data_IF_409394042376
#
_entry.id   IF_409394042376
#
_cell.length_a   1.000
_cell.length_b   1.000
_cell.length_c   1.000
_cell.angle_alpha   90.00
_cell.angle_beta   90.00
_cell.angle_gamma   90.00
#
_symmetry.space_group_name_H-M   'P 1'
#
loop_
_entity.id
_entity.type
_entity.pdbx_description
1 polymer ?
#
# COMPACT_ATOMS: atom_id res chain seq x y z
N UNK A 1 8.79 7.60 7.44
CA UNK A 1 7.94 9.02 7.36
C UNK A 1 6.32 9.27 7.81
N UNK A 2 5.98 9.78 8.66
CA UNK A 2 4.44 10.20 8.97
C UNK A 2 3.85 10.79 7.69
N UNK A 3 2.37 9.77 7.44
CA UNK A 3 1.34 10.50 5.92
C UNK A 3 0.35 10.44 6.68
N UNK A 4 -0.25 11.06 6.18
CA UNK A 4 -2.04 11.42 6.67
C UNK A 4 -2.74 10.36 5.99
N UNK A 5 -4.08 10.42 6.67
CA UNK A 5 -5.22 9.35 6.43
C UNK A 5 -5.27 9.20 4.51
N UNK A 6 -5.46 10.84 3.96
CA UNK A 6 -5.86 11.37 2.68
C UNK A 6 -4.83 10.31 2.11
N UNK A 7 -3.53 10.68 2.54
CA UNK A 7 -2.13 9.93 1.49
C UNK A 7 -2.77 8.32 1.64
N UNK A 8 -2.94 7.87 2.83
CA UNK A 8 -3.73 5.89 2.30
C UNK A 8 -4.70 5.90 1.41
N UNK A 9 -5.73 6.66 1.86
CA UNK A 9 -6.56 6.77 0.74
C UNK A 9 -6.48 6.91 -0.50
N UNK A 10 -5.46 7.74 -0.90
CA UNK A 10 -5.01 8.18 -2.22
C UNK A 10 -4.24 6.72 -2.91
N UNK A 11 -3.36 6.06 -2.05
CA UNK A 11 -2.18 4.82 -2.39
C UNK A 11 -3.59 3.58 -2.69
N UNK A 12 -4.94 3.32 -1.60
CA UNK A 12 -5.87 2.80 -2.21
C UNK A 12 -6.81 2.51 -3.31
N UNK A 13 -7.10 4.08 -3.07
CA UNK A 13 -7.78 4.67 -4.67
C UNK A 13 -7.13 3.94 -5.88
N UNK A 14 -5.70 3.98 -5.82
CA UNK A 14 -5.22 4.21 -7.09
C UNK A 14 -4.62 2.33 -7.61
N UNK A 15 -4.51 1.64 -6.01
CA UNK A 15 -4.50 0.01 -6.07
C UNK A 15 -5.74 -0.45 -6.43
N UNK A 16 -6.88 -0.48 -6.04
CA UNK A 16 -7.81 -0.32 -6.75
C UNK A 16 -8.28 -0.39 -7.83
N UNK A 17 -7.99 0.99 -8.17
CA UNK A 17 -8.35 1.62 -9.78
C UNK A 17 -7.66 0.37 -10.95
N UNK A 18 -6.63 -0.28 -10.08
CA UNK A 18 -5.67 -1.21 -11.42
C UNK A 18 -6.14 -2.72 -10.63
N UNK A 19 -7.27 -3.01 -10.20
CA UNK A 19 -7.86 -4.17 -9.83
C UNK A 19 -7.53 -5.07 -8.41
N UNK A 20 -6.50 -4.46 -7.94
CA UNK A 20 -5.06 -5.00 -6.81
C UNK A 20 -6.30 -4.58 -5.23
N UNK A 21 -7.02 -5.34 -4.62
CA UNK A 21 -7.73 -5.19 -3.47
C UNK A 21 -7.62 -5.68 -2.57
N UNK A 22 -7.90 -5.00 -1.44
CA UNK A 22 -7.12 -5.78 -0.31
C UNK A 22 -8.00 -5.25 0.83
N UNK A 23 -7.69 -5.77 2.19
CA UNK A 23 -8.09 -5.45 3.67
C UNK A 23 -7.06 -4.34 4.19
N UNK A 24 -6.78 -3.63 4.94
CA UNK A 24 -5.81 -2.91 5.65
C UNK A 24 -5.93 -3.77 6.92
N UNK A 25 -4.41 -4.46 7.24
CA UNK A 25 -4.17 -5.29 7.99
C UNK A 25 -3.00 -4.55 9.33
N UNK A 26 -2.42 -4.94 10.27
CA UNK A 26 -1.49 -4.62 11.25
C UNK A 26 -1.30 -3.36 11.94
N UNK A 27 -0.71 -2.61 12.24
CA UNK A 27 -0.85 -1.34 13.27
C UNK A 27 -1.91 -0.71 12.33
N UNK A 28 -2.13 -0.14 11.72
CA UNK A 28 -2.66 0.70 10.78
C UNK A 28 -3.80 0.62 11.49
N UNK A 29 -4.43 -0.47 11.37
CA UNK A 29 -6.00 -0.68 11.62
C UNK A 29 -5.98 0.03 13.17
N UNK A 30 -5.07 -0.64 14.33
CA UNK A 30 -5.34 -0.07 15.59
C UNK A 30 -5.54 1.67 15.39
N UNK A 31 -4.24 2.47 14.65
CA UNK A 31 -4.30 3.90 14.30
C UNK A 31 -5.81 4.79 14.20
N UNK A 32 -6.55 3.99 12.91
CA UNK A 32 -7.73 4.12 12.37
C UNK A 32 -8.50 4.37 13.59
N UNK A 33 -8.85 2.96 14.67
CA UNK A 33 -9.53 3.15 15.01
C UNK A 33 -9.38 3.70 16.71
N UNK A 34 -8.64 3.98 16.84
CA UNK A 34 -8.07 5.15 17.69
C UNK A 34 -8.68 6.74 17.23
N UNK A 35 -8.85 6.96 16.13
CA UNK A 35 -9.18 7.97 15.54
C UNK A 35 -7.94 9.12 15.22
N UNK A 36 -6.27 8.11 15.06
CA UNK A 36 -5.27 9.23 14.24
C UNK A 36 -5.13 9.25 13.17
N UNK A 37 -4.98 10.64 12.91
CA UNK A 37 -5.02 11.28 11.72
C UNK A 37 -3.72 11.05 10.96
N UNK A 38 -2.63 11.06 11.47
CA UNK A 38 -1.02 11.50 10.88
C UNK A 38 -0.47 9.80 11.24
N UNK A 39 -0.59 8.56 10.29
CA UNK A 39 -0.10 7.78 10.70
C UNK A 39 1.56 7.41 10.43
N UNK A 40 2.05 6.41 11.13
CA UNK A 40 3.53 6.12 11.14
C UNK A 40 3.82 4.44 10.48
N UNK A 41 4.69 4.25 10.14
CA UNK A 41 5.00 3.11 9.97
C UNK A 41 4.71 2.53 8.28
N UNK A 42 4.46 1.45 7.96
CA UNK A 42 3.78 1.00 6.75
C UNK A 42 2.86 0.33 6.62
N UNK A 43 2.06 0.33 5.77
CA UNK A 43 0.96 0.07 5.23
C UNK A 43 0.77 -1.75 4.99
N UNK A 44 0.22 -2.33 6.02
CA UNK A 44 -0.16 -3.81 5.69
C UNK A 44 -0.93 -4.20 5.00
N UNK A 45 -1.09 -4.61 3.66
CA UNK A 45 -2.53 -4.87 2.97
C UNK A 45 -2.61 -6.60 3.16
N UNK A 46 -3.87 -7.25 3.29
CA UNK A 46 -4.02 -8.48 2.83
C UNK A 46 -4.76 -8.38 1.53
N UNK A 47 -4.05 -8.62 0.67
CA UNK A 47 -4.67 -9.13 -0.59
C UNK A 47 -5.95 -9.90 -1.24
N UNK A 48 -6.65 -9.29 -1.62
CA UNK A 48 -7.98 -10.69 -1.61
C UNK A 48 -8.46 -10.74 -3.34
N UNK A 49 -7.75 -10.21 -4.39
CA UNK A 49 -7.92 -10.34 -5.73
C UNK A 49 -6.61 -11.09 -6.31
N UNK A 50 -5.53 -10.89 -5.83
CA UNK A 50 -3.86 -11.04 -6.28
C UNK A 50 -3.23 -11.94 -5.43
N UNK A 51 -2.24 -12.64 -5.75
CA UNK A 51 -1.08 -13.04 -4.78
C UNK A 51 -0.03 -12.15 -4.69
N UNK A 52 0.44 -11.54 -3.54
CA UNK A 52 1.15 -11.22 -3.76
C UNK A 52 3.42 -11.82 -4.53
N UNK A 53 3.16 -12.91 -3.91
CA UNK A 53 4.25 -13.64 -4.40
C UNK A 53 3.98 -14.59 -5.92
N UNK A 54 2.84 -15.24 -6.14
CA UNK A 54 2.55 -15.66 -7.47
C UNK A 54 2.29 -14.74 -8.47
N UNK A 55 1.91 -13.16 -8.74
CA UNK A 55 1.82 -12.39 -9.14
C UNK A 55 2.53 -11.37 -9.38
N UNK A 56 3.95 -11.56 -8.96
CA UNK A 56 4.47 -10.38 -9.00
C UNK A 56 5.09 -9.48 -10.84
N UNK A 57 4.45 -10.49 -11.75
CA UNK A 57 4.79 -9.61 -12.90
C UNK A 57 3.75 -8.65 -13.15
N UNK A 58 2.49 -8.65 -12.49
CA UNK A 58 1.68 -8.12 -12.37
C UNK A 58 1.44 -6.73 -11.38
N UNK A 59 2.03 -7.14 -10.19
CA UNK A 59 2.62 -6.35 -9.01
C UNK A 59 3.36 -4.93 -9.69
N UNK A 60 4.38 -5.47 -10.66
CA UNK A 60 5.28 -4.52 -10.78
C UNK A 60 4.79 -3.90 -12.03
N UNK A 61 3.95 -4.62 -13.16
CA UNK A 61 3.11 -3.48 -13.63
C UNK A 61 2.25 -1.99 -13.17
N UNK A 62 1.57 -2.37 -12.30
CA UNK A 62 0.62 -1.75 -11.39
C UNK A 62 1.48 -1.18 -10.20
N UNK A 63 2.47 -1.45 -9.97
CA UNK A 63 3.23 -0.61 -9.69
C UNK A 63 3.67 1.22 -10.49
N UNK A 64 4.58 0.42 -11.83
CA UNK A 64 4.76 1.04 -13.05
C UNK A 64 3.73 2.15 -13.23
N UNK A 65 2.31 1.86 -13.06
CA UNK A 65 1.07 2.51 -13.55
C UNK A 65 0.89 3.46 -12.74
N UNK A 66 1.14 3.02 -10.99
CA UNK A 66 0.38 4.45 -10.11
C UNK A 66 1.58 5.24 -9.46
N UNK A 67 3.06 4.69 -10.14
CA UNK A 67 4.07 5.70 -9.75
C UNK A 67 4.86 5.19 -8.61
N UNK A 68 4.37 3.71 -8.38
CA UNK A 68 5.48 3.48 -7.05
C UNK A 68 6.63 2.07 -7.43
N UNK A 69 7.09 2.19 -6.79
CA UNK A 69 8.49 0.62 -7.02
C UNK A 69 8.43 -0.06 -5.99
N UNK A 70 8.29 -1.08 -6.58
CA UNK A 70 8.52 -2.47 -6.10
C UNK A 70 9.85 -2.74 -5.34
N UNK A 71 9.54 -3.17 -4.29
CA UNK A 71 10.77 -3.41 -3.07
C UNK A 71 10.62 -4.89 -2.78
N UNK A 72 11.72 -4.84 -1.28
CA UNK A 72 11.52 -6.01 -0.54
C UNK A 72 11.39 -5.67 1.09
N UNK A 73 10.74 -6.00 1.59
CA UNK A 73 11.21 -5.52 3.52
C UNK A 73 12.20 -6.49 3.94
N UNK A 74 12.98 -6.05 5.52
CA UNK A 74 13.95 -6.75 5.68
C UNK A 74 14.05 -8.59 5.62
N UNK A 75 12.70 -9.00 5.84
CA UNK A 75 12.48 -9.86 6.01
C UNK A 75 11.72 -10.72 4.40
N UNK A 76 11.99 -10.20 3.33
CA UNK A 76 11.86 -10.78 1.85
C UNK A 76 10.36 -10.47 1.79
N UNK A 77 9.82 -10.11 2.05
CA UNK A 77 8.34 -9.59 1.98
C UNK A 77 7.98 -8.55 0.88
N UNK A 78 7.28 -9.10 -0.50
CA UNK A 78 6.91 -7.77 -1.19
C UNK A 78 6.44 -6.66 -0.39
N UNK A 79 7.26 -5.78 -0.96
CA UNK A 79 6.29 -4.28 -0.73
C UNK A 79 6.30 -3.07 -1.80
N UNK A 80 5.64 -2.24 -1.62
CA UNK A 80 5.43 -1.14 -2.93
C UNK A 80 5.53 0.16 -1.97
N UNK A 81 6.76 1.13 -2.82
CA UNK A 81 7.40 2.01 -2.21
C UNK A 81 6.48 3.52 -2.81
N UNK A 82 5.84 4.11 -2.39
CA UNK A 82 4.93 5.22 -3.51
C UNK A 82 5.45 6.68 -2.85
N UNK A 83 5.63 7.50 -4.09
CA UNK A 83 5.65 8.67 -3.45
C UNK A 83 4.19 9.52 -3.60
N UNK A 84 4.11 9.98 -2.73
CA UNK A 84 2.59 10.56 -2.95
C UNK A 84 2.19 12.28 -2.47
N UNK A 85 2.00 12.50 -3.20
CA UNK A 85 2.06 14.43 -3.23
C UNK A 85 3.36 15.32 -3.98
N UNK A 86 3.54 14.99 -5.06
CA UNK A 86 3.80 16.22 -5.85
C UNK A 86 3.17 16.83 -7.10
N UNK A 87 2.39 18.12 -6.40
CA UNK A 87 2.07 19.37 -7.18
C UNK A 87 1.96 20.43 -6.02
#
# INVERSE_FOLDING_TARGET
>A
MPYGVECLAEVLRRLGGEGVKGVIIGSTVYALRLGVRELEDDVDLFTTTISPVFDEDLILEVAERIGCRVGSTEWGTPSLECVLGSE
#
